data_IF_070978448919
#
_entry.id   IF_070978448919
#
_cell.length_a   1.000
_cell.length_b   1.000
_cell.length_c   1.000
_cell.angle_alpha   90.00
_cell.angle_beta   90.00
_cell.angle_gamma   90.00
#
_symmetry.space_group_name_H-M   'P 1'
#
loop_
_entity.id
_entity.type
_entity.pdbx_description
1 polymer ?
#
# COMPACT_ATOMS: atom_id res chain seq x y z
N UNK A 1 -8.65 -20.61 6.64
CA UNK A 1 -8.61 -20.76 8.08
C UNK A 1 -9.46 -19.92 8.98
N UNK A 2 -9.03 -19.41 9.53
CA UNK A 2 -9.55 -18.38 10.70
C UNK A 2 -10.33 -17.15 10.16
N UNK A 3 -9.82 -16.46 9.43
CA UNK A 3 -10.06 -15.39 8.44
C UNK A 3 -10.60 -15.08 6.93
N UNK A 4 -10.85 -16.31 6.48
CA UNK A 4 -10.83 -15.87 4.88
C UNK A 4 -11.30 -14.79 4.47
N UNK A 5 -12.70 -14.14 4.90
CA UNK A 5 -13.45 -13.08 4.38
C UNK A 5 -12.41 -12.10 4.39
N UNK A 6 -12.15 -11.57 5.55
CA UNK A 6 -11.17 -10.54 6.03
C UNK A 6 -9.87 -10.46 4.76
N UNK A 7 -9.51 -11.80 4.96
CA UNK A 7 -8.13 -12.05 3.99
C UNK A 7 -8.53 -11.55 2.48
N UNK A 8 -9.49 -12.06 1.91
CA UNK A 8 -10.01 -11.73 0.49
C UNK A 8 -10.05 -10.39 0.29
N UNK A 9 -11.20 -9.39 1.17
CA UNK A 9 -11.58 -8.20 0.92
C UNK A 9 -10.13 -7.50 1.12
N UNK A 10 -9.34 -7.48 1.95
CA UNK A 10 -8.49 -6.55 2.21
C UNK A 10 -7.16 -6.95 0.86
N UNK A 11 -6.67 -8.16 0.43
CA UNK A 11 -6.07 -8.39 -0.64
C UNK A 11 -6.85 -7.48 -2.19
N UNK A 12 -8.32 -7.80 -2.11
CA UNK A 12 -8.90 -7.44 -3.35
C UNK A 12 -8.71 -5.46 -3.22
N UNK A 13 -8.89 -4.78 -1.82
CA UNK A 13 -9.33 -3.68 -1.99
C UNK A 13 -7.67 -3.05 -2.31
N UNK A 14 -6.97 -3.64 -1.38
CA UNK A 14 -5.42 -3.43 -1.80
C UNK A 14 -5.10 -3.55 -3.01
N UNK A 15 -5.19 -4.97 -3.84
CA UNK A 15 -4.81 -4.96 -4.95
C UNK A 15 -5.46 -3.77 -6.29
N UNK A 16 -6.96 -3.03 -6.06
CA UNK A 16 -7.54 -2.47 -6.57
C UNK A 16 -7.00 -1.17 -6.66
N UNK A 17 -6.38 -0.89 -5.17
CA UNK A 17 -6.16 0.36 -4.83
C UNK A 17 -4.56 0.57 -5.35
N UNK A 18 -4.06 -0.49 -5.49
CA UNK A 18 -2.26 -0.30 -6.04
C UNK A 18 -2.60 -0.51 -7.74
N UNK A 19 -3.47 -0.99 -8.05
CA UNK A 19 -3.72 -0.99 -9.61
C UNK A 19 -4.49 0.19 -10.03
N UNK A 20 -5.46 1.27 -9.67
CA UNK A 20 -5.76 2.37 -9.32
C UNK A 20 -4.43 3.15 -9.61
N UNK A 21 -4.09 3.30 -8.33
CA UNK A 21 -2.25 4.09 -7.98
C UNK A 21 -1.29 4.02 -9.12
N UNK A 22 -1.39 2.91 -9.86
CA UNK A 22 -0.29 3.14 -11.14
C UNK A 22 -0.60 4.72 -12.29
N UNK A 23 -1.70 4.86 -11.69
CA UNK A 23 -2.25 5.89 -12.61
C UNK A 23 -1.56 7.40 -12.06
N UNK A 24 -1.23 7.45 -10.63
CA UNK A 24 -0.64 8.33 -9.69
C UNK A 24 0.61 8.85 -9.77
N UNK A 25 1.21 7.56 -10.41
CA UNK A 25 2.74 7.82 -11.46
C UNK A 25 3.15 8.58 -12.51
N UNK A 26 1.82 8.50 -13.54
CA UNK A 26 1.69 9.21 -14.74
C UNK A 26 2.12 10.53 -14.32
N UNK A 27 1.82 11.52 -13.67
CA UNK A 27 2.13 12.71 -13.70
C UNK A 27 3.91 13.11 -13.18
N UNK A 28 4.53 11.95 -11.91
CA UNK A 28 6.15 11.94 -12.33
C UNK A 28 7.12 11.92 -13.56
N UNK A 29 6.22 10.56 -13.85
CA UNK A 29 7.04 10.00 -15.25
C UNK A 29 6.96 11.06 -16.38
N UNK A 30 5.72 11.86 -16.78
CA UNK A 30 5.28 12.67 -17.81
C UNK A 30 6.33 13.87 -17.29
N UNK A 31 6.46 14.54 -16.21
CA UNK A 31 6.84 15.48 -15.72
C UNK A 31 8.49 15.76 -15.49
N UNK A 32 8.96 14.49 -15.53
CA UNK A 32 10.61 13.91 -15.76
C UNK A 32 10.97 13.76 -17.06
N UNK A 33 10.13 12.96 -18.27
CA UNK A 33 10.25 12.99 -18.91
C UNK A 33 10.50 14.55 -20.00
N UNK A 34 9.47 15.21 -19.35
CA UNK A 34 9.78 17.14 -20.03
C UNK A 34 10.89 17.64 -19.68
N UNK A 35 10.82 17.36 -18.44
CA UNK A 35 12.27 17.95 -18.20
C UNK A 35 13.57 17.45 -18.45
N UNK A 36 13.29 16.47 -18.87
CA UNK A 36 14.56 15.49 -19.69
C UNK A 36 14.75 16.02 -20.70
N UNK A 37 13.30 16.31 -21.82
CA UNK A 37 13.85 17.19 -22.95
C UNK A 37 14.27 18.56 -22.89
N UNK A 38 13.73 19.17 -21.83
CA UNK A 38 14.78 20.92 -21.24
C UNK A 38 13.31 21.66 -21.67
N UNK A 39 12.23 21.11 -21.45
CA UNK A 39 11.19 21.98 -21.59
C UNK A 39 11.08 22.81 -20.02
N UNK A 40 10.54 24.00 -19.97
CA UNK A 40 10.97 25.20 -18.49
C UNK A 40 10.06 23.92 -17.67
N UNK A 41 10.63 24.50 -16.25
CA UNK A 41 9.45 23.91 -15.18
C UNK A 41 8.90 24.60 -14.43
N UNK A 42 8.55 25.85 -15.23
CA UNK A 42 7.42 26.23 -14.38
C UNK A 42 6.00 26.02 -15.51
N UNK A 43 5.94 25.58 -17.03
CA UNK A 43 5.47 25.25 -17.36
C UNK A 43 5.16 23.68 -17.44
N UNK A 44 6.14 23.09 -16.95
CA UNK A 44 5.90 21.51 -16.45
C UNK A 44 5.17 21.18 -15.52
N UNK A 45 5.27 22.00 -14.42
CA UNK A 45 4.22 22.38 -12.66
C UNK A 45 3.23 22.47 -13.51
N UNK A 46 2.83 23.78 -14.11
CA UNK A 46 1.37 23.91 -14.60
C UNK A 46 0.97 22.68 -15.78
N UNK A 47 1.72 21.91 -16.27
CA UNK A 47 0.67 20.85 -16.64
C UNK A 47 0.46 19.79 -16.04
N UNK A 48 1.40 19.37 -14.87
CA UNK A 48 1.53 18.74 -14.07
C UNK A 48 0.21 18.63 -12.87
N UNK A 49 -0.28 19.77 -12.73
CA UNK A 49 -0.61 20.15 -11.95
C UNK A 49 -2.41 20.41 -12.93
N UNK A 50 -2.19 20.18 -13.70
CA UNK A 50 -3.37 20.20 -14.60
C UNK A 50 -4.12 18.88 -14.69
N UNK A 51 -2.88 18.14 -15.23
CA UNK A 51 -3.45 16.31 -14.81
C UNK A 51 -3.78 16.35 -13.49
N UNK A 52 -3.43 16.23 -12.42
CA UNK A 52 -3.72 15.87 -11.09
C UNK A 52 -5.14 16.30 -10.66
N UNK A 53 -5.36 17.75 -11.29
CA UNK A 53 -6.70 18.69 -11.15
C UNK A 53 -7.82 17.04 -12.29
N UNK A 54 -7.36 16.47 -12.77
CA UNK A 54 -8.71 16.04 -13.62
C UNK A 54 -8.79 15.28 -13.25
N UNK A 55 -10.68 14.72 -13.36
CA UNK A 55 -11.39 13.78 -12.26
C UNK A 55 -11.04 12.46 -12.55
N UNK A 56 -10.55 11.53 -13.62
CA UNK A 56 -10.24 10.41 -13.58
C UNK A 56 -8.87 10.41 -12.34
N UNK A 57 -7.42 11.65 -12.63
CA UNK A 57 -6.38 11.29 -12.10
C UNK A 57 -6.80 11.40 -10.50
N UNK A 58 -7.45 12.63 -10.26
CA UNK A 58 -8.46 12.65 -8.64
C UNK A 58 -8.82 11.33 -8.44
N UNK A 59 -9.05 10.47 -8.88
CA UNK A 59 -10.40 9.34 -8.41
C UNK A 59 -9.42 8.51 -8.18
N UNK A 60 -8.25 8.18 -8.96
CA UNK A 60 -7.46 7.27 -8.92
C UNK A 60 -6.43 7.38 -7.59
N UNK A 61 -6.18 8.53 -7.24
CA UNK A 61 -5.33 9.04 -6.59
C UNK A 61 -5.95 8.81 -5.13
N UNK A 62 -7.29 8.93 -4.88
CA UNK A 62 -8.37 8.98 -3.53
C UNK A 62 -8.89 7.52 -3.49
N UNK A 63 -8.85 6.80 -4.37
CA UNK A 63 -8.83 5.56 -5.01
C UNK A 63 -7.24 4.87 -3.78
N UNK A 64 -6.83 5.43 -4.59
CA UNK A 64 -5.22 4.55 -4.33
C UNK A 64 -5.17 5.11 -2.42
N UNK A 65 -4.75 6.29 -2.31
CA UNK A 65 -4.68 6.62 -0.49
C UNK A 65 -5.64 5.73 0.08
N UNK A 66 -6.99 5.81 0.17
CA UNK A 66 -8.04 5.31 0.76
C UNK A 66 -7.77 3.47 0.84
N UNK A 67 -7.84 3.28 -0.15
CA UNK A 67 -7.94 1.77 -0.61
C UNK A 67 -6.36 1.28 -0.36
N UNK A 68 -5.26 1.56 -0.19
CA UNK A 68 -3.94 1.03 0.52
C UNK A 68 -4.13 0.88 1.50
N UNK A 69 -4.57 2.01 2.28
CA UNK A 69 -4.51 2.53 3.76
C UNK A 69 -5.39 1.19 4.35
N UNK A 70 -7.04 0.98 3.90
CA UNK A 70 -8.25 0.26 4.15
C UNK A 70 -7.47 -1.23 4.43
N UNK A 71 -6.90 -1.64 3.17
CA UNK A 71 -6.10 -2.61 2.70
C UNK A 71 -5.27 -3.17 3.46
N UNK A 72 -3.98 -2.50 3.83
CA UNK A 72 -3.36 -2.57 4.61
C UNK A 72 -3.79 -2.99 5.92
N UNK A 73 -4.90 -2.27 6.71
CA UNK A 73 -5.23 -2.41 8.18
C UNK A 73 -6.60 -3.92 7.76
N UNK A 74 -6.93 -4.11 6.71
CA UNK A 74 -7.58 -5.31 6.91
C UNK A 74 -6.47 -6.96 6.74
N UNK A 75 -5.46 -6.64 5.80
CA UNK A 75 -4.58 -7.62 5.66
C UNK A 75 -3.55 -7.92 7.17
N UNK A 76 -3.37 -6.65 7.67
CA UNK A 76 -2.80 -7.15 9.35
C UNK A 76 -3.71 -7.47 10.38
N UNK A 77 -4.90 -6.96 10.26
CA UNK A 77 -6.11 -7.69 10.99
C UNK A 77 -6.37 -9.63 10.68
N UNK A 78 -6.07 -9.73 9.29
CA UNK A 78 -6.29 -11.10 8.67
C UNK A 78 -5.19 -12.38 8.90
N UNK A 79 -3.97 -11.74 8.95
CA UNK A 79 -2.73 -12.29 8.97
C UNK A 79 -2.69 -12.49 10.66
N UNK A 80 -3.04 -11.54 11.39
CA UNK A 80 -2.63 -11.57 13.14
C UNK A 80 -3.65 -12.59 13.20
N UNK A 81 -5.34 -12.86 13.45
CA UNK A 81 -6.35 -13.76 13.41
C UNK A 81 -5.66 -15.14 12.81
N UNK A 82 -5.36 -14.80 11.80
CA UNK A 82 -5.09 -16.85 11.06
C UNK A 82 -4.14 -16.64 11.68
N UNK A 83 -3.13 -15.75 12.87
CA UNK A 83 -1.92 -16.69 13.58
C UNK A 83 -0.75 -16.73 12.85
N UNK A 84 -0.73 -16.12 11.39
CA UNK A 84 0.12 -16.47 10.34
C UNK A 84 1.46 -15.72 11.53
N UNK A 85 0.89 -14.63 12.22
CA UNK A 85 2.12 -13.39 12.57
C UNK A 85 1.98 -13.14 13.96
N UNK A 86 2.83 -12.65 14.81
CA UNK A 86 2.60 -12.12 16.17
C UNK A 86 1.75 -10.87 16.06
N UNK A 87 0.90 -10.36 17.04
CA UNK A 87 -0.13 -9.40 17.03
C UNK A 87 0.57 -7.81 16.39
N UNK A 88 2.22 -7.51 16.78
CA UNK A 88 3.20 -6.74 16.72
C UNK A 88 3.56 -6.88 14.89
N UNK A 89 3.30 -7.59 14.36
CA UNK A 89 3.74 -7.39 13.08
C UNK A 89 2.66 -7.03 11.98
N UNK A 90 1.54 -7.44 12.86
CA UNK A 90 0.42 -6.52 12.25
C UNK A 90 0.45 -4.94 12.60
N UNK A 91 0.22 -4.60 14.03
CA UNK A 91 0.54 -3.43 14.05
C UNK A 91 1.25 -2.54 13.21
N UNK A 92 2.65 -3.39 12.96
CA UNK A 92 3.54 -2.54 12.13
C UNK A 92 3.24 -2.32 10.52
N UNK A 93 2.43 -3.57 9.98
CA UNK A 93 1.93 -2.97 8.75
C UNK A 93 0.74 -2.33 8.49
N UNK A 94 -0.24 -2.38 10.11
CA UNK A 94 -1.27 -1.23 9.93
C UNK A 94 -1.05 0.34 10.03
N UNK A 95 0.26 0.51 10.87
CA UNK A 95 0.50 1.67 11.45
C UNK A 95 1.57 2.71 10.28
N UNK A 96 2.49 1.53 9.48
CA UNK A 96 3.73 1.79 8.80
C UNK A 96 2.68 3.11 8.08
N UNK A 97 1.72 2.75 6.72
CA UNK A 97 0.65 3.63 5.86
C UNK A 97 0.35 4.82 6.31
N UNK A 98 -0.11 4.88 7.47
CA UNK A 98 -0.50 6.10 8.04
C UNK A 98 0.13 7.02 8.46
N UNK A 99 1.26 6.68 8.81
CA UNK A 99 2.96 7.63 9.03
C UNK A 99 3.49 7.52 7.98
N UNK A 100 3.30 7.00 6.75
CA UNK A 100 3.64 7.21 5.84
C UNK A 100 2.71 8.66 4.82
N UNK A 101 1.46 8.04 5.18
CA UNK A 101 0.84 9.92 4.72
C UNK A 101 1.00 10.98 5.73
N UNK A 102 1.40 11.10 6.74
CA UNK A 102 1.84 11.91 7.43
C UNK A 102 2.93 12.15 7.23
N UNK A 103 3.64 11.79 7.10
CA UNK A 103 5.15 11.89 6.88
C UNK A 103 5.50 12.68 4.94
N UNK A 104 4.88 12.05 4.64
CA UNK A 104 4.29 12.43 2.80
C UNK A 104 3.47 13.89 2.76
N UNK A 105 2.50 13.59 3.55
CA UNK A 105 1.43 14.92 2.90
C UNK A 105 1.64 16.17 3.79
N UNK A 106 1.33 15.53 5.00
CA UNK A 106 0.98 16.67 6.64
C UNK A 106 2.15 17.35 6.80
N UNK A 107 3.61 16.30 7.54
CA UNK A 107 4.87 16.90 7.68
C UNK A 107 5.75 16.71 7.01
N UNK A 108 5.93 16.75 6.11
CA UNK A 108 6.88 16.16 4.75
C UNK A 108 8.44 15.76 5.15
N UNK A 109 8.69 15.19 5.37
CA UNK A 109 9.95 14.47 5.80
C UNK A 109 10.30 13.26 5.43
N UNK A 110 11.30 13.41 4.00
CA UNK A 110 11.71 12.35 3.49
C UNK A 110 12.35 11.40 4.53
N UNK A 111 12.35 11.46 5.39
CA UNK A 111 13.88 10.48 6.25
C UNK A 111 12.80 9.73 6.74
N UNK A 112 11.75 10.09 7.47
CA UNK A 112 10.40 9.63 8.17
C UNK A 112 9.63 8.52 7.28
N UNK A 113 9.32 8.93 6.20
CA UNK A 113 8.81 8.62 5.34
C UNK A 113 9.15 6.82 4.88
N UNK A 114 10.34 7.16 4.29
CA UNK A 114 11.21 5.98 3.66
C UNK A 114 11.37 4.97 4.99
N UNK A 115 11.85 5.48 6.36
CA UNK A 115 12.19 4.45 7.04
C UNK A 115 10.77 3.98 8.23
N UNK A 116 10.19 4.68 8.74
CA UNK A 116 9.00 4.13 9.15
C UNK A 116 7.89 4.18 8.38
N UNK A 117 7.71 4.82 7.12
CA UNK A 117 6.22 4.23 5.93
C UNK A 117 7.11 3.04 5.17
N UNK A 118 7.50 3.29 4.54
CA UNK A 118 8.06 1.88 3.20
C UNK A 118 9.22 1.12 4.00
N UNK A 119 10.04 1.55 4.55
CA UNK A 119 10.72 0.23 5.51
C UNK A 119 9.68 0.02 6.62
N UNK A 120 9.00 0.39 6.96
CA UNK A 120 8.03 -0.53 8.29
C UNK A 120 7.41 -1.66 7.52
N UNK A 121 6.47 -1.12 6.63
CA UNK A 121 5.82 -1.61 5.55
C UNK A 121 6.96 -3.08 4.97
N UNK A 122 7.80 -2.99 4.45
CA UNK A 122 8.60 -3.30 3.72
C UNK A 122 9.19 -4.86 4.81
N UNK A 123 9.44 -4.26 5.95
CA UNK A 123 9.87 -5.30 7.37
C UNK A 123 8.61 -6.17 7.91
N UNK A 124 7.21 -5.91 7.61
CA UNK A 124 6.79 -6.16 7.94
C UNK A 124 5.57 -7.29 7.11
N UNK A 125 5.97 -6.89 6.24
CA UNK A 125 5.72 -7.81 4.70
C UNK A 125 6.71 -8.91 4.63
N UNK A 126 7.79 -8.97 4.77
CA UNK A 126 9.34 -9.64 4.87
C UNK A 126 8.99 -10.75 6.31
N UNK A 127 7.90 -10.30 7.04
CA UNK A 127 8.16 -11.34 8.03
C UNK A 127 6.44 -12.17 8.24
N UNK A 128 5.65 -11.34 7.21
CA UNK A 128 4.66 -12.34 6.71
C UNK A 128 5.46 -13.67 6.11
N UNK A 129 6.24 -12.84 4.89
CA UNK A 129 6.68 -14.03 4.08
C UNK A 129 7.49 -15.20 4.44
N UNK A 130 8.37 -14.58 5.39
CA UNK A 130 9.28 -15.26 5.95
C UNK A 130 7.94 -16.53 6.91
N UNK A 131 7.35 -16.42 7.66
CA UNK A 131 6.03 -17.08 8.49
C UNK A 131 5.42 -17.90 7.14
N UNK A 132 4.82 -17.39 6.18
CA UNK A 132 4.53 -18.13 4.59
C UNK A 132 5.27 -19.48 4.45
N UNK A 133 6.30 -18.82 4.09
CA UNK A 133 7.69 -19.92 3.57
C UNK A 133 8.03 -21.19 4.42
N UNK A 134 7.51 -20.92 5.64
CA UNK A 134 8.29 -21.85 6.99
C UNK A 134 6.98 -23.00 7.14
N UNK A 135 5.82 -22.34 6.48
CA UNK A 135 4.02 -22.79 6.69
C UNK A 135 4.21 -24.43 5.82
N UNK A 136 4.55 -25.70 6.35
CA UNK A 136 4.54 -26.93 5.38
C UNK A 136 3.61 -27.12 4.50
N UNK A 137 3.78 -27.34 3.00
CA UNK A 137 1.81 -27.43 2.32
C UNK A 137 0.84 -28.56 3.00
N UNK A 138 1.07 -29.36 3.79
CA UNK A 138 0.21 -29.86 4.61
C UNK A 138 -0.70 -29.36 5.67
N UNK A 139 0.10 -27.87 6.42
CA UNK A 139 -0.55 -26.81 7.03
C UNK A 139 -1.74 -26.13 6.27
N UNK A 140 -1.44 -25.68 5.23
CA UNK A 140 -2.68 -24.97 4.36
C UNK A 140 -3.60 -25.80 3.87
N UNK A 141 -3.41 -27.12 3.87
CA UNK A 141 -4.46 -27.88 2.54
C UNK A 141 -5.43 -28.32 4.41
N UNK A 142 -5.68 -27.51 5.45
CA UNK A 142 -6.63 -27.77 6.63
C UNK A 142 -8.21 -28.00 5.88
N UNK A 143 -8.46 -29.30 6.28
CA UNK A 143 -10.12 -29.45 5.80
C UNK A 143 -11.12 -28.63 6.19
N UNK A 144 -11.83 -28.22 5.60
CA UNK A 144 -12.77 -27.45 6.32
C UNK A 144 -13.79 -28.03 7.24
N UNK A 145 -13.81 -27.33 8.34
CA UNK A 145 -14.11 -27.71 9.70
C UNK A 145 -15.37 -28.07 9.25
N UNK A 146 -16.05 -29.25 10.03
CA UNK A 146 -18.26 -29.09 9.70
C UNK A 146 -18.27 -28.31 10.74
N UNK A 147 -19.35 -27.53 10.09
CA UNK A 147 -20.40 -26.93 10.98
C UNK A 147 -21.01 -27.33 12.38
#
# INVERSE_FOLDING_TARGET
RRAPVIATWGTAVLFGAYALGSAVSAPDVLTSALLGRGDDQASVAGTAAVLMDHPPMLAGALSFVIGHLVGMVLVAIAVVRAKVVPWWVGLIIAVAQPVHVVSAVVVPNRLLDVVLGWGATTVGYALVAGAVLRTADEEWDLQPQPR
#
